data_IF_792050578919
#
_entry.id   IF_792050578919
#
_cell.length_a   1.000
_cell.length_b   1.000
_cell.length_c   1.000
_cell.angle_alpha   90.00
_cell.angle_beta   90.00
_cell.angle_gamma   90.00
#
_symmetry.space_group_name_H-M   'P 1'
#
loop_
_entity.id
_entity.type
_entity.pdbx_description
1 polymer ?
#
# COMPACT_ATOMS: atom_id res chain seq x y z
N UNK A 1 2.77 -64.18 -14.48
CA UNK A 1 1.88 -63.07 -12.95
C UNK A 1 2.84 -62.04 -13.07
N UNK A 2 2.08 -61.07 -13.27
CA UNK A 2 3.53 -59.85 -13.59
C UNK A 2 3.72 -59.41 -11.83
N UNK A 3 5.05 -58.59 -11.94
CA UNK A 3 6.25 -58.26 -11.18
C UNK A 3 5.02 -56.80 -11.01
N UNK A 4 5.03 -56.39 -9.20
CA UNK A 4 4.76 -55.36 -8.67
C UNK A 4 6.19 -54.61 -8.60
N UNK A 5 6.66 -53.75 -9.31
CA UNK A 5 7.97 -52.78 -9.01
C UNK A 5 6.99 -51.54 -8.64
N UNK A 6 7.63 -50.89 -7.52
CA UNK A 6 7.70 -49.93 -6.41
C UNK A 6 8.28 -49.16 -7.09
N UNK A 7 7.66 -48.42 -8.04
CA UNK A 7 8.69 -47.07 -8.77
C UNK A 7 8.41 -45.98 -7.61
N UNK A 8 9.84 -46.14 -7.01
CA UNK A 8 10.37 -44.96 -6.19
C UNK A 8 10.52 -43.55 -7.19
N UNK A 9 9.63 -42.42 -6.83
CA UNK A 9 9.31 -41.32 -7.25
C UNK A 9 10.70 -40.22 -7.46
N UNK A 10 12.00 -40.51 -7.99
CA UNK A 10 12.74 -39.37 -7.17
C UNK A 10 12.41 -38.13 -6.50
N UNK A 11 12.62 -37.76 -5.31
CA UNK A 11 11.76 -36.00 -4.76
C UNK A 11 12.45 -35.39 -5.77
N UNK A 12 13.62 -35.60 -5.86
CA UNK A 12 14.52 -34.23 -7.14
C UNK A 12 14.07 -34.09 -8.15
N UNK A 13 13.13 -35.41 -9.32
CA UNK A 13 12.38 -35.12 -10.25
C UNK A 13 11.20 -34.17 -9.91
N UNK A 14 10.35 -34.09 -9.03
CA UNK A 14 9.13 -33.70 -8.93
C UNK A 14 9.57 -31.93 -8.28
N UNK A 15 10.02 -32.07 -7.46
CA UNK A 15 11.09 -31.03 -7.41
C UNK A 15 11.16 -29.85 -8.57
N UNK A 16 11.86 -30.74 -9.72
CA UNK A 16 12.36 -29.78 -10.95
C UNK A 16 10.78 -29.56 -11.57
N UNK A 17 10.24 -30.44 -12.12
CA UNK A 17 8.97 -30.54 -12.48
C UNK A 17 8.21 -29.01 -11.70
N UNK A 18 8.65 -28.94 -10.39
CA UNK A 18 7.58 -27.42 -9.77
C UNK A 18 8.18 -26.37 -10.16
N UNK A 19 9.65 -26.16 -9.99
CA UNK A 19 10.26 -24.87 -10.41
C UNK A 19 9.84 -24.89 -11.87
N UNK A 20 10.00 -25.70 -12.90
CA UNK A 20 9.93 -25.23 -14.53
C UNK A 20 8.59 -24.91 -14.57
N UNK A 21 7.55 -25.12 -13.70
CA UNK A 21 6.16 -24.77 -13.70
C UNK A 21 5.11 -23.08 -13.48
N UNK A 22 6.70 -22.12 -13.98
CA UNK A 22 6.14 -21.05 -13.98
C UNK A 22 5.60 -20.64 -13.20
N UNK A 23 5.20 -20.56 -11.69
CA UNK A 23 4.11 -20.72 -10.70
C UNK A 23 4.37 -19.31 -10.37
N UNK A 24 3.63 -18.25 -11.37
CA UNK A 24 3.20 -16.94 -10.97
C UNK A 24 2.64 -16.46 -10.27
N UNK A 25 3.31 -16.71 -8.52
CA UNK A 25 2.21 -15.84 -7.78
C UNK A 25 2.02 -14.66 -8.06
N UNK A 26 0.65 -14.47 -8.76
CA UNK A 26 0.07 -13.80 -9.31
C UNK A 26 -0.96 -13.29 -8.11
N UNK A 27 0.25 -12.48 -6.91
CA UNK A 27 -0.39 -11.05 -6.69
C UNK A 27 -1.67 -10.57 -7.16
N UNK A 28 -2.72 -10.62 -6.73
CA UNK A 28 -3.68 -9.87 -7.45
C UNK A 28 -3.90 -8.39 -6.96
N UNK A 29 -3.17 -7.81 -7.93
CA UNK A 29 -2.96 -6.06 -7.88
C UNK A 29 -4.34 -6.02 -8.33
N UNK A 30 -5.48 -5.96 -7.40
CA UNK A 30 -6.45 -5.37 -7.11
C UNK A 30 -5.97 -3.64 -7.77
N UNK A 31 -5.50 -3.26 -7.99
CA UNK A 31 -5.39 -1.53 -8.44
C UNK A 31 -5.40 -1.70 -10.14
N UNK A 32 -6.16 -0.49 -10.35
CA UNK A 32 -6.85 -0.05 -11.46
C UNK A 32 -5.94 0.74 -12.53
N UNK A 33 -4.91 1.22 -11.99
CA UNK A 33 -4.05 2.19 -12.15
C UNK A 33 -2.71 2.13 -11.89
N UNK A 34 -1.94 2.36 -12.55
CA UNK A 34 -0.07 2.69 -11.93
C UNK A 34 -0.05 4.26 -11.00
N UNK A 35 0.98 3.71 -10.19
CA UNK A 35 0.79 5.11 -9.33
C UNK A 35 2.39 5.50 -9.42
N UNK A 36 2.57 6.88 -9.99
CA UNK A 36 3.97 6.93 -10.01
C UNK A 36 4.34 7.89 -8.75
N UNK A 37 5.64 7.18 -8.40
CA UNK A 37 6.68 7.86 -7.16
C UNK A 37 6.59 8.32 -6.80
N UNK A 38 5.93 10.05 -6.44
CA UNK A 38 5.80 10.98 -6.00
C UNK A 38 6.90 11.21 -4.55
N UNK A 39 7.48 11.88 -4.20
CA UNK A 39 8.08 11.89 -2.98
C UNK A 39 8.02 13.29 -2.84
N UNK A 40 6.77 13.66 -2.28
CA UNK A 40 6.58 14.54 -1.89
C UNK A 40 6.43 15.21 0.20
N UNK A 41 6.64 15.89 0.25
CA UNK A 41 6.48 16.47 2.02
C UNK A 41 5.20 16.76 2.05
N UNK A 42 4.59 16.46 2.96
CA UNK A 42 3.34 16.93 3.59
C UNK A 42 3.04 16.97 5.10
N UNK A 43 1.79 17.62 5.49
CA UNK A 43 1.57 17.18 6.66
C UNK A 43 -0.04 16.91 6.67
N UNK A 44 -0.06 15.80 7.51
CA UNK A 44 -1.48 15.01 7.65
C UNK A 44 -2.02 16.04 8.77
N UNK A 45 -3.68 16.41 8.75
CA UNK A 45 -4.04 17.31 9.76
C UNK A 45 -5.18 16.95 9.84
N UNK A 46 -5.88 16.58 11.21
CA UNK A 46 -7.18 16.21 11.26
C UNK A 46 -7.45 16.81 12.79
N UNK A 47 -8.63 16.94 13.28
CA UNK A 47 -8.76 17.23 14.64
C UNK A 47 -8.56 16.43 15.90
N UNK A 48 -8.42 17.27 17.03
CA UNK A 48 -8.16 16.23 18.42
C UNK A 48 -9.24 15.71 19.33
N UNK A 49 -9.57 14.77 19.33
CA UNK A 49 -10.94 14.32 20.20
C UNK A 49 -10.78 15.34 21.62
N UNK A 50 -9.65 16.20 22.21
CA UNK A 50 -9.36 16.75 23.50
C UNK A 50 -9.79 18.34 23.05
N UNK A 51 -9.53 18.66 21.44
CA UNK A 51 -9.67 20.08 21.08
C UNK A 51 -8.25 20.24 20.73
N UNK A 52 -8.84 21.32 19.62
CA UNK A 52 -7.73 21.75 18.97
C UNK A 52 -7.34 20.49 17.40
N UNK A 53 -6.14 21.19 16.45
CA UNK A 53 -5.62 20.53 15.73
C UNK A 53 -4.42 19.38 15.87
N UNK A 54 -4.44 17.88 15.28
CA UNK A 54 -3.15 17.26 14.97
C UNK A 54 -2.77 17.54 13.83
N UNK A 55 -1.47 17.72 13.69
CA UNK A 55 -0.81 17.95 12.85
C UNK A 55 0.62 16.96 12.82
N UNK A 56 0.84 16.14 11.68
CA UNK A 56 1.74 15.26 11.69
C UNK A 56 2.26 15.00 10.11
N UNK A 57 3.63 15.56 10.46
CA UNK A 57 4.75 15.34 9.37
C UNK A 57 4.53 13.86 8.50
N UNK A 58 4.70 14.24 6.77
CA UNK A 58 4.50 12.75 6.44
C UNK A 58 5.31 12.88 5.04
N UNK A 59 5.28 11.93 4.65
CA UNK A 59 5.95 11.80 2.93
C UNK A 59 4.86 10.86 2.12
N UNK A 60 4.20 11.77 0.86
CA UNK A 60 4.03 11.12 0.36
C UNK A 60 4.92 10.47 -0.33
N UNK A 61 4.86 9.24 -0.97
CA UNK A 61 5.21 8.15 -1.67
C UNK A 61 4.72 7.82 -3.00
N UNK A 62 3.56 7.83 -3.10
CA UNK A 62 2.56 7.38 -4.33
C UNK A 62 1.85 8.24 -4.20
N UNK A 63 1.02 8.79 -5.30
CA UNK A 63 -0.43 9.34 -5.92
C UNK A 63 -1.12 8.86 -7.03
N UNK A 64 -2.30 8.32 -6.69
CA UNK A 64 -3.12 8.21 -7.85
C UNK A 64 -4.09 9.34 -8.45
N UNK A 65 -5.04 9.05 -9.22
CA UNK A 65 -5.93 9.71 -9.82
C UNK A 65 -7.16 10.16 -8.13
N UNK A 66 -7.17 8.80 -7.66
CA UNK A 66 -8.03 8.25 -6.84
C UNK A 66 -7.21 8.27 -5.17
N UNK A 67 -6.52 7.92 -4.66
CA UNK A 67 -5.26 8.04 -3.77
C UNK A 67 -3.84 8.01 -3.40
N UNK A 68 -3.63 8.14 -2.52
CA UNK A 68 -2.03 8.28 -2.23
C UNK A 68 -1.71 7.39 -0.71
N UNK A 69 -0.21 7.23 -1.47
CA UNK A 69 0.08 6.06 0.26
C UNK A 69 1.06 7.33 0.69
N UNK A 70 0.80 7.40 2.25
CA UNK A 70 1.87 8.42 2.73
C UNK A 70 2.94 7.12 3.89
N UNK A 71 4.04 7.87 4.12
CA UNK A 71 4.60 7.43 5.47
C UNK A 71 4.90 8.75 6.11
N UNK A 72 4.25 8.00 7.28
CA UNK A 72 4.30 9.12 9.00
C UNK A 72 5.33 9.59 9.61
N UNK A 73 6.04 10.73 9.69
CA UNK A 73 7.23 10.76 10.60
C UNK A 73 6.98 10.01 11.95
N UNK A 74 5.80 9.91 12.59
CA UNK A 74 5.93 9.27 13.62
C UNK A 74 4.81 8.18 13.81
N UNK A 75 4.69 7.19 14.19
CA UNK A 75 3.73 6.06 14.61
C UNK A 75 2.59 6.53 15.79
N UNK A 76 1.83 7.14 14.54
CA UNK A 76 -0.03 7.30 15.41
C UNK A 76 -0.92 6.41 14.65
N UNK A 77 -2.02 6.56 15.65
CA UNK A 77 -3.17 6.15 14.84
C UNK A 77 -3.70 6.90 13.73
N UNK A 78 -3.84 7.16 12.75
CA UNK A 78 -4.86 7.95 11.81
C UNK A 78 -6.32 7.94 12.35
N UNK A 79 -7.19 8.83 12.17
CA UNK A 79 -8.11 8.58 12.19
C UNK A 79 -8.74 8.21 10.64
N UNK A 80 -10.22 7.83 10.83
CA UNK A 80 -11.01 7.56 8.94
C UNK A 80 -11.00 8.55 8.43
N UNK A 81 -10.90 9.87 8.65
CA UNK A 81 -11.12 11.37 8.07
C UNK A 81 -10.03 11.73 8.45
N UNK A 82 -9.13 12.71 7.15
CA UNK A 82 -8.01 13.48 7.25
C UNK A 82 -7.74 14.10 5.71
N UNK A 83 -7.13 15.34 6.37
CA UNK A 83 -6.49 16.10 5.30
C UNK A 83 -5.04 15.82 4.86
N UNK A 84 -4.54 16.03 4.00
CA UNK A 84 -3.12 15.98 3.61
C UNK A 84 -2.84 17.43 2.78
N UNK A 85 -1.89 18.09 3.78
CA UNK A 85 -1.22 19.28 3.11
C UNK A 85 -0.07 19.47 2.44
N UNK A 86 -0.10 19.10 1.13
CA UNK A 86 1.33 19.27 0.25
C UNK A 86 2.19 20.54 0.52
N UNK A 87 3.04 20.43 1.01
CA UNK A 87 4.26 21.68 1.24
C UNK A 87 4.85 22.38 0.37
N UNK A 88 5.01 21.82 -1.14
CA UNK A 88 5.49 22.27 -1.97
C UNK A 88 4.10 23.43 -2.67
N UNK A 89 2.95 22.61 -2.89
CA UNK A 89 2.15 23.90 -3.47
C UNK A 89 1.12 24.42 -2.59
N UNK A 90 0.94 23.57 -0.89
CA UNK A 90 0.18 24.61 -0.48
C UNK A 90 -1.61 23.67 -0.54
N UNK A 91 -1.45 22.99 -1.62
CA UNK A 91 -2.77 22.48 -1.77
C UNK A 91 -3.56 21.53 -0.56
N UNK A 92 -4.46 21.69 -0.17
CA UNK A 92 -5.23 20.71 1.18
C UNK A 92 -5.87 19.88 0.06
N UNK A 93 -5.53 18.38 0.63
CA UNK A 93 -6.63 17.25 -0.10
C UNK A 93 -7.41 16.38 0.96
N UNK A 94 -8.35 16.68 0.87
CA UNK A 94 -9.52 15.50 2.18
C UNK A 94 -9.13 13.90 1.54
N UNK A 95 -9.13 12.85 2.64
CA UNK A 95 -8.54 12.01 2.58
C UNK A 95 -9.34 10.77 3.26
N UNK A 96 -9.53 9.67 3.20
CA UNK A 96 -9.91 8.75 3.57
C UNK A 96 -9.01 7.44 4.04
N UNK A 97 -8.57 6.86 5.51
CA UNK A 97 -7.79 5.97 5.61
C UNK A 97 -8.08 4.66 5.01
N UNK A 98 -7.75 3.80 4.18
CA UNK A 98 -8.08 2.31 3.54
C UNK A 98 -7.42 1.76 4.28
N UNK A 99 -6.40 1.66 4.76
CA UNK A 99 -5.54 1.05 5.40
C UNK A 99 -3.76 1.71 6.09
N UNK A 100 -3.49 1.41 7.64
CA UNK A 100 -2.32 1.24 8.34
C UNK A 100 -1.53 0.43 8.40
N UNK A 101 -0.91 0.13 8.80
CA UNK A 101 0.46 -0.54 9.31
C UNK A 101 1.68 0.36 9.57
N UNK A 102 1.33 0.54 11.30
CA UNK A 102 2.28 1.21 11.74
C UNK A 102 3.04 2.81 10.81
N UNK A 103 3.60 3.33 10.36
CA UNK A 103 3.93 4.51 9.81
C UNK A 103 3.78 4.43 8.42
N UNK A 104 2.92 3.47 7.97
CA UNK A 104 2.50 3.59 6.22
C UNK A 104 0.74 3.54 6.12
N UNK A 105 0.33 4.55 5.53
CA UNK A 105 -0.96 4.46 5.20
C UNK A 105 -0.79 4.76 4.07
N UNK A 106 -2.12 3.98 3.40
CA UNK A 106 -2.96 4.09 2.19
C UNK A 106 -4.26 4.71 2.45
N UNK A 107 -4.77 5.89 2.01
CA UNK A 107 -5.54 6.78 1.59
C UNK A 107 -6.08 6.83 0.32
N UNK A 108 -7.84 6.46 0.54
CA UNK A 108 -8.63 7.36 -0.69
C UNK A 108 -8.47 8.96 -0.75
N UNK A 109 -8.49 9.33 -1.67
CA UNK A 109 -8.68 11.17 -2.14
C UNK A 109 -9.93 11.30 -3.08
N UNK A 110 -10.51 12.62 -2.18
CA UNK A 110 -11.86 12.61 -3.12
C UNK A 110 -10.81 14.01 -4.40
N UNK A 111 -10.45 12.90 -5.62
CA UNK A 111 -10.41 14.17 -6.79
C UNK A 111 -9.01 15.24 -6.90
N UNK A 112 -8.17 14.71 -6.68
CA UNK A 112 -7.05 15.91 -7.21
C UNK A 112 -7.51 16.42 -8.79
N UNK A 113 -7.76 17.50 -9.03
CA UNK A 113 -7.76 17.89 -10.11
C UNK A 113 -6.84 17.97 -11.16
N UNK A 114 -6.42 17.48 -12.22
CA UNK A 114 -5.25 17.47 -12.75
C UNK A 114 -4.82 18.54 -13.36
#
# INVERSE_FOLDING_TARGET
MPQTGTATIDVLDAILTALDAGGTVVHEDNRTETRERQLRAATAIWPNPTGGTTHIGAIVRNVSQHGLGLLLVDAVEMPETFDVLFEDTGERLPCERRWQRGKQVGASARQLAG
#
